data_IF_274475300533
#
_entry.id   IF_274475300533
#
_cell.length_a   1.000
_cell.length_b   1.000
_cell.length_c   1.000
_cell.angle_alpha   90.00
_cell.angle_beta   90.00
_cell.angle_gamma   90.00
#
_symmetry.space_group_name_H-M   'P 1'
#
loop_
_entity.id
_entity.type
_entity.pdbx_description
1 polymer ?
#
# COMPACT_ATOMS: atom_id res chain seq x y z
N UNK A 1 9.16 17.62 1.17
CA UNK A 1 8.64 16.87 2.25
C UNK A 1 8.34 15.09 1.92
N UNK A 2 9.12 14.13 2.41
CA UNK A 2 8.29 13.00 2.13
C UNK A 2 7.06 12.88 2.10
N UNK A 3 6.47 11.45 1.54
CA UNK A 3 4.92 11.45 1.33
C UNK A 3 4.73 10.85 2.43
N UNK A 4 3.37 11.13 3.49
CA UNK A 4 3.39 10.70 4.75
C UNK A 4 3.18 9.35 4.53
N UNK A 5 3.74 8.59 5.32
CA UNK A 5 3.66 6.62 5.34
C UNK A 5 2.26 6.27 5.88
N UNK A 6 1.58 7.07 6.71
CA UNK A 6 0.27 7.03 7.30
C UNK A 6 -0.59 6.46 7.08
N UNK A 7 -1.03 7.19 5.92
CA UNK A 7 -2.31 6.47 5.42
C UNK A 7 -1.91 4.28 4.74
N UNK A 8 -0.42 4.53 4.25
CA UNK A 8 0.02 3.43 4.10
C UNK A 8 -0.36 2.18 5.52
N UNK A 9 0.53 2.60 6.67
CA UNK A 9 0.39 2.19 7.89
C UNK A 9 -0.59 1.63 8.70
N UNK A 10 -2.07 2.55 8.40
CA UNK A 10 -3.21 3.10 9.11
C UNK A 10 -4.29 1.75 8.74
N UNK A 11 -3.97 1.97 6.77
CA UNK A 11 -4.71 0.74 6.13
C UNK A 11 -4.23 -0.90 6.48
N UNK A 12 -3.30 -0.40 6.60
CA UNK A 12 -2.87 -2.07 7.33
C UNK A 12 -3.20 -2.61 8.63
N UNK A 13 -3.59 -1.27 9.67
CA UNK A 13 -3.79 -1.65 11.19
C UNK A 13 -4.93 -1.55 11.04
N UNK A 14 -6.16 -1.70 9.95
CA UNK A 14 -7.68 -1.14 10.06
C UNK A 14 -7.35 -2.55 9.31
N UNK A 15 -6.94 -3.34 8.77
CA UNK A 15 -7.44 -4.68 8.02
C UNK A 15 -7.08 -5.59 9.43
N UNK A 16 -6.40 -5.30 10.49
CA UNK A 16 -6.11 -6.14 11.67
C UNK A 16 -5.06 -6.88 11.32
N UNK A 17 -4.29 -6.05 10.24
CA UNK A 17 -2.20 -6.36 10.72
C UNK A 17 -1.69 -6.33 11.96
N UNK A 18 -1.54 -7.69 12.88
CA UNK A 18 -1.05 -7.40 14.15
C UNK A 18 0.25 -6.60 13.89
N UNK A 19 0.69 -6.29 15.55
CA UNK A 19 2.08 -5.55 15.64
C UNK A 19 3.34 -5.10 14.91
N UNK A 20 3.99 -7.30 15.16
CA UNK A 20 5.13 -7.79 14.72
C UNK A 20 4.77 -7.46 13.18
N UNK A 21 3.79 -7.84 12.27
CA UNK A 21 3.68 -7.26 10.99
C UNK A 21 4.00 -5.62 10.61
N UNK A 22 3.30 -4.96 10.95
CA UNK A 22 3.23 -3.88 10.93
C UNK A 22 4.66 -3.46 11.64
N UNK A 23 5.45 -3.58 12.01
CA UNK A 23 6.95 -3.51 12.40
C UNK A 23 7.78 -3.79 10.77
N UNK A 24 7.31 -5.48 10.61
CA UNK A 24 7.90 -5.49 9.35
C UNK A 24 7.67 -4.99 8.21
N UNK A 25 6.29 -4.32 7.91
CA UNK A 25 6.07 -3.44 6.90
C UNK A 25 7.06 -1.92 6.84
N UNK A 26 6.87 -1.48 8.03
CA UNK A 26 7.70 -0.49 8.49
C UNK A 26 9.14 -0.31 8.30
N UNK A 27 9.56 -1.67 8.23
CA UNK A 27 11.07 -1.96 7.70
C UNK A 27 11.27 -2.39 6.54
N UNK A 28 9.85 -1.89 5.49
CA UNK A 28 10.12 -2.46 3.99
C UNK A 28 10.19 -3.55 3.29
N UNK A 29 9.43 -4.64 4.50
CA UNK A 29 9.79 -5.79 3.71
C UNK A 29 8.53 -6.16 2.38
N UNK A 30 8.51 -7.20 2.17
CA UNK A 30 7.89 -7.36 0.90
C UNK A 30 6.16 -7.73 1.16
N UNK A 31 5.32 -6.60 0.80
CA UNK A 31 3.83 -6.56 1.28
C UNK A 31 3.07 -7.84 0.60
N UNK A 32 3.24 -8.06 -0.81
CA UNK A 32 2.52 -9.18 -1.19
C UNK A 32 3.86 -9.86 -2.18
N UNK A 33 3.48 -11.55 -2.53
CA UNK A 33 4.12 -12.33 -2.81
C UNK A 33 4.83 -13.07 -2.00
N UNK A 34 5.85 -13.85 -2.60
CA UNK A 34 6.29 -15.02 -2.15
C UNK A 34 6.70 -14.62 -0.83
N UNK A 35 6.53 -15.11 0.33
CA UNK A 35 6.98 -14.24 1.85
C UNK A 35 6.58 -13.16 2.17
N UNK A 36 5.46 -12.89 1.12
CA UNK A 36 5.12 -11.56 1.59
C UNK A 36 4.03 -11.29 2.91
N UNK A 37 3.99 -10.38 3.30
CA UNK A 37 3.18 -9.60 4.86
C UNK A 37 1.47 -10.04 4.46
N UNK A 38 0.93 -9.98 3.79
CA UNK A 38 -0.36 -10.18 3.25
C UNK A 38 -0.60 -11.35 1.90
N UNK A 39 -1.65 -11.78 2.67
CA UNK A 39 -1.73 -12.66 2.12
C UNK A 39 -3.28 -12.37 0.73
N UNK A 40 -3.72 -13.03 0.13
CA UNK A 40 -4.79 -12.33 -1.14
C UNK A 40 -5.90 -11.87 -0.54
N UNK A 41 -6.80 -12.42 0.35
CA UNK A 41 -7.80 -11.42 1.24
C UNK A 41 -7.39 -10.03 1.81
N UNK A 42 -6.36 -10.23 2.27
CA UNK A 42 -5.79 -9.41 2.99
C UNK A 42 -5.15 -8.44 2.33
N UNK A 43 -4.73 -8.79 1.24
CA UNK A 43 -4.18 -7.54 -0.04
C UNK A 43 -5.40 -7.04 -0.64
N UNK A 44 -6.39 -7.18 -0.36
CA UNK A 44 -7.52 -6.83 -0.89
C UNK A 44 -8.73 -5.43 0.03
N UNK A 45 -8.68 -6.14 1.09
CA UNK A 45 -8.77 -6.05 2.03
C UNK A 45 -8.09 -4.14 2.60
N UNK A 46 -6.66 -4.42 2.20
CA UNK A 46 -5.42 -3.37 1.98
C UNK A 46 -5.71 -2.22 1.14
N UNK A 47 -6.07 -2.58 -0.37
CA UNK A 47 -6.19 -2.06 -1.35
C UNK A 47 -7.57 -1.46 -1.36
N UNK A 48 -8.35 -1.37 -0.71
CA UNK A 48 -9.92 -0.83 -0.31
C UNK A 48 -9.87 0.08 0.20
N UNK A 49 -8.80 -0.51 1.94
CA UNK A 49 -8.61 0.70 3.08
C UNK A 49 -7.83 1.71 2.16
N UNK A 50 -6.71 1.83 1.43
CA UNK A 50 -5.66 2.30 1.18
C UNK A 50 -6.49 3.44 0.24
N UNK A 51 -7.23 3.03 -0.69
CA UNK A 51 -7.94 3.39 -2.05
C UNK A 51 -8.96 4.51 -1.12
N UNK A 52 -9.54 4.26 0.36
CA UNK A 52 -10.39 5.39 0.66
C UNK A 52 -9.66 6.33 1.38
N UNK A 53 -8.75 5.98 2.01
CA UNK A 53 -8.04 6.93 2.75
C UNK A 53 -6.78 7.97 2.04
N UNK A 54 -6.71 7.22 0.46
CA UNK A 54 -5.61 8.24 -0.16
C UNK A 54 -6.50 8.83 -1.50
N UNK A 55 -7.59 8.58 -1.28
CA UNK A 55 -8.73 8.86 -2.38
C UNK A 55 -8.30 9.07 -3.86
N UNK A 56 -6.95 7.72 -4.03
CA UNK A 56 -6.61 6.99 -5.06
C UNK A 56 -7.75 5.88 -5.57
N UNK A 57 -8.20 5.67 -6.70
CA UNK A 57 -9.00 4.36 -7.31
C UNK A 57 -8.47 3.02 -7.24
N UNK A 58 -9.08 2.23 -6.27
CA UNK A 58 -8.44 0.94 -6.38
C UNK A 58 -8.60 0.17 -7.83
N UNK A 59 -8.58 0.09 -8.29
CA UNK A 59 -8.34 0.02 -10.00
C UNK A 59 -7.20 0.22 -10.22
N UNK A 60 -6.65 1.89 -10.09
CA UNK A 60 -4.96 2.41 -10.22
C UNK A 60 -4.44 1.81 -9.35
N UNK A 61 -4.40 1.18 -8.20
CA UNK A 61 -3.65 -0.02 -7.47
C UNK A 61 -3.35 -1.04 -7.66
N UNK A 62 -4.66 -1.81 -8.69
CA UNK A 62 -4.54 -3.01 -9.25
C UNK A 62 -3.53 -3.16 -10.92
N UNK A 63 -3.85 -1.47 -11.30
CA UNK A 63 -3.15 -1.55 -12.72
C UNK A 63 -1.42 -1.44 -12.63
N UNK A 64 -1.25 -0.71 -11.44
CA UNK A 64 0.09 -1.40 -10.92
C UNK A 64 0.74 -2.62 -9.93
N UNK A 65 -0.87 -3.48 -10.13
CA UNK A 65 -0.32 -4.80 -9.37
C UNK A 65 0.47 -5.93 -10.78
N UNK A 66 1.20 -6.22 -10.92
CA UNK A 66 1.93 -7.08 -11.85
C UNK A 66 2.51 -7.74 -10.87
N UNK A 67 1.88 -9.40 -11.04
CA UNK A 67 2.09 -10.63 -10.67
C UNK A 67 3.60 -10.94 -11.11
N UNK A 68 4.24 -11.36 -10.02
CA UNK A 68 5.76 -11.99 -10.26
C UNK A 68 6.71 -10.69 -10.54
N UNK A 69 6.33 -9.63 -10.74
CA UNK A 69 7.67 -8.29 -10.98
C UNK A 69 7.27 -7.84 -10.07
N UNK A 70 8.46 -6.61 -9.43
CA UNK A 70 8.49 -5.60 -8.77
C UNK A 70 6.97 -4.96 -8.43
N UNK A 71 6.00 -5.13 -8.24
CA UNK A 71 4.90 -4.48 -8.44
C UNK A 71 4.94 -3.44 -7.37
N UNK A 72 4.13 -2.22 -7.77
CA UNK A 72 3.58 -0.87 -6.74
C UNK A 72 3.76 -1.47 -5.18
N UNK A 73 2.93 -2.81 -4.85
CA UNK A 73 2.23 -3.35 -3.84
C UNK A 73 3.32 -4.41 -3.06
N UNK A 74 5.01 -4.74 -3.72
CA UNK A 74 5.36 -5.15 -3.58
C UNK A 74 6.60 -4.67 -1.93
N UNK A 75 6.29 -3.33 -1.59
CA UNK A 75 6.90 -2.60 -0.66
C UNK A 75 6.12 -1.28 -0.12
N UNK A 76 6.69 -1.28 1.09
CA UNK A 76 5.91 0.58 1.73
C UNK A 76 6.51 1.69 0.53
N UNK A 77 7.73 1.63 1.01
CA UNK A 77 8.75 2.42 -0.20
C UNK A 77 8.08 2.96 -1.29
N UNK A 78 7.66 1.29 -2.09
CA UNK A 78 7.47 1.68 -3.65
C UNK A 78 5.91 2.01 -3.41
N UNK A 79 5.06 1.85 -2.65
CA UNK A 79 3.38 2.42 -2.70
C UNK A 79 3.73 4.06 -1.85
N UNK A 80 4.63 4.13 -1.08
CA UNK A 80 4.69 5.72 -0.45
C UNK A 80 5.20 5.99 -1.98
N UNK A 81 6.01 5.85 -2.95
CA UNK A 81 6.43 6.26 -3.89
C UNK A 81 5.39 6.98 -5.19
N UNK A 82 4.61 5.91 -5.02
CA UNK A 82 3.38 5.80 -5.97
C UNK A 82 2.62 6.62 -5.35
N UNK A 83 2.41 7.32 -4.14
CA UNK A 83 1.34 7.25 -3.58
C UNK A 83 1.63 9.13 -3.71
N UNK A 84 3.13 9.28 -3.79
CA UNK A 84 3.84 10.91 -4.19
C UNK A 84 3.54 11.44 -5.59
N UNK A 85 3.84 10.19 -6.25
CA UNK A 85 3.55 10.72 -7.82
C UNK A 85 1.70 11.49 -7.94
N UNK A 86 1.17 10.86 -7.37
CA UNK A 86 -0.70 11.12 -7.39
C UNK A 86 -1.17 11.89 -6.52
N UNK A 87 0.13 12.12 -5.06
CA UNK A 87 -0.56 13.53 -4.43
C UNK A 87 -1.01 14.83 -4.63
N UNK A 88 -0.30 15.19 -5.74
CA UNK A 88 -0.03 16.69 -6.38
C UNK A 88 -1.38 16.41 -7.60
N UNK A 89 -1.60 15.29 -8.02
CA UNK A 89 -3.45 15.42 -8.82
C UNK A 89 -4.79 15.64 -8.40
N UNK A 90 -4.42 14.98 -7.18
CA UNK A 90 -5.97 15.17 -6.45
C UNK A 90 -5.89 16.53 -5.84
N UNK A 91 -5.25 17.48 -5.83
CA UNK A 91 -5.46 18.91 -5.57
C UNK A 91 -5.98 19.72 -6.65
N UNK A 92 -6.21 19.18 -7.88
CA UNK A 92 -6.45 20.19 -9.20
C UNK A 92 -7.64 20.33 -9.51
N UNK A 93 -8.59 19.46 -9.22
CA UNK A 93 -9.96 19.25 -9.78
C UNK A 93 -10.75 20.02 -8.70
#
# INVERSE_FOLDING_TARGET
MPPDISPILDSLRDIGLGPQRLERARQDCVLFGPGGLLNSIELVQFIASLSEQSGIDAFEFMEGFQPGTEGILSSVGRLQAFLAERAPQARAS
#
